data_IF_662002855058
#
_entry.id   IF_662002855058
#
_cell.length_a   1.000
_cell.length_b   1.000
_cell.length_c   1.000
_cell.angle_alpha   90.00
_cell.angle_beta   90.00
_cell.angle_gamma   90.00
#
_symmetry.space_group_name_H-M   'P 1'
#
loop_
_entity.id
_entity.type
_entity.pdbx_description
1 polymer ?
#
# COMPACT_ATOMS: atom_id res chain seq x y z
N UNK A 1 -0.14 -21.02 -30.09
CA UNK A 1 -0.90 -20.52 -29.91
C UNK A 1 -2.16 -20.78 -30.44
N UNK A 2 -3.10 -21.75 -29.75
CA UNK A 2 -4.51 -21.58 -30.60
C UNK A 2 -5.50 -20.63 -29.71
N UNK A 3 -6.50 -19.93 -30.81
CA UNK A 3 -7.54 -18.68 -30.02
C UNK A 3 -8.46 -19.98 -29.64
N UNK A 4 -8.71 -19.14 -28.05
CA UNK A 4 -9.89 -20.01 -27.42
C UNK A 4 -9.49 -20.79 -26.07
N UNK A 5 -8.16 -20.85 -25.56
CA UNK A 5 -7.53 -21.56 -24.60
C UNK A 5 -6.98 -20.47 -23.37
N UNK A 6 -7.66 -19.77 -22.90
CA UNK A 6 -7.71 -18.92 -21.74
C UNK A 6 -6.71 -18.89 -20.67
N UNK A 7 -5.17 -19.31 -21.17
CA UNK A 7 -4.30 -18.63 -20.35
C UNK A 7 -3.84 -16.91 -20.30
N UNK A 8 -4.55 -16.69 -19.68
CA UNK A 8 -4.40 -15.08 -18.39
C UNK A 8 -2.83 -15.19 -18.47
N UNK A 9 -1.99 -14.75 -19.91
CA UNK A 9 -0.91 -14.41 -19.25
C UNK A 9 -0.30 -12.98 -18.68
N UNK A 10 -0.29 -12.99 -17.37
CA UNK A 10 0.43 -12.58 -16.87
C UNK A 10 1.70 -11.75 -16.90
N UNK A 11 1.46 -10.34 -17.47
CA UNK A 11 3.12 -10.17 -18.01
C UNK A 11 3.37 -8.76 -17.21
N UNK A 12 4.14 -9.01 -16.03
CA UNK A 12 4.44 -8.17 -15.78
C UNK A 12 6.22 -7.50 -16.04
N UNK A 13 6.48 -6.27 -15.68
CA UNK A 13 7.83 -5.52 -16.27
C UNK A 13 8.64 -6.21 -14.71
N UNK A 14 10.03 -7.00 -15.49
CA UNK A 14 10.76 -7.26 -14.51
C UNK A 14 11.86 -5.96 -14.14
N UNK A 15 11.86 -5.99 -12.58
CA UNK A 15 12.48 -4.87 -11.32
C UNK A 15 13.80 -4.93 -12.47
N UNK A 16 14.77 -3.88 -12.67
CA UNK A 16 16.44 -3.81 -13.00
C UNK A 16 17.39 -4.44 -12.36
N UNK A 17 18.18 -5.86 -12.45
CA UNK A 17 18.47 -6.53 -11.73
C UNK A 17 20.15 -5.75 -11.88
N UNK A 18 21.02 -5.62 -10.87
CA UNK A 18 21.99 -5.20 -10.64
C UNK A 18 23.11 -5.30 -11.78
N UNK A 19 22.88 -6.47 -12.94
CA UNK A 19 23.87 -6.44 -14.34
C UNK A 19 23.45 -6.03 -14.88
N UNK A 20 21.95 -5.68 -14.90
CA UNK A 20 21.34 -5.15 -16.18
C UNK A 20 21.32 -3.92 -15.91
N UNK A 21 21.22 -3.29 -14.72
CA UNK A 21 21.73 -1.89 -14.46
C UNK A 21 22.96 -0.72 -15.41
N UNK A 22 23.63 -1.11 -15.90
CA UNK A 22 25.07 -1.00 -16.76
C UNK A 22 24.36 -0.37 -17.61
N UNK A 23 23.17 -1.09 -18.21
CA UNK A 23 22.69 -0.95 -19.43
C UNK A 23 22.04 0.41 -19.93
N UNK A 24 21.57 0.53 -18.51
CA UNK A 24 21.09 2.58 -18.26
C UNK A 24 22.13 3.64 -18.08
N UNK A 25 23.02 3.07 -17.06
CA UNK A 25 23.76 4.28 -16.60
C UNK A 25 25.28 4.61 -17.16
N UNK A 26 25.63 3.85 -17.62
CA UNK A 26 26.93 3.53 -18.62
C UNK A 26 28.00 3.70 -17.36
N UNK A 27 28.87 4.83 -17.61
CA UNK A 27 29.88 5.42 -17.27
C UNK A 27 29.26 6.04 -15.51
N UNK A 28 28.34 6.61 -15.59
CA UNK A 28 27.45 6.66 -14.41
C UNK A 28 27.46 5.84 -13.11
N UNK A 29 27.54 4.60 -13.80
CA UNK A 29 27.67 3.68 -12.32
C UNK A 29 28.84 3.40 -11.80
N UNK A 30 30.00 4.54 -12.27
CA UNK A 30 30.97 4.49 -11.27
C UNK A 30 30.88 5.84 -10.60
N UNK A 31 30.06 6.59 -10.33
CA UNK A 31 29.23 7.93 -10.13
C UNK A 31 29.14 7.66 -8.14
N UNK A 32 30.20 7.78 -7.41
CA UNK A 32 29.97 8.12 -5.72
C UNK A 32 28.36 8.28 -5.63
N UNK A 33 27.91 9.34 -6.12
CA UNK A 33 26.56 9.93 -5.55
C UNK A 33 25.61 8.76 -6.15
N UNK A 34 25.76 8.23 -7.42
CA UNK A 34 24.80 7.22 -7.86
C UNK A 34 24.72 6.07 -6.52
N UNK A 35 26.22 5.61 -6.42
CA UNK A 35 26.48 3.94 -5.42
C UNK A 35 25.91 4.93 -3.82
N UNK A 36 25.78 6.54 -3.58
CA UNK A 36 24.96 6.47 -2.40
C UNK A 36 23.77 6.71 -2.49
N UNK A 37 22.91 6.84 -3.31
CA UNK A 37 21.80 7.08 -3.43
C UNK A 37 21.33 5.49 -3.39
N UNK A 38 21.76 4.37 -4.18
CA UNK A 38 21.45 2.66 -4.27
C UNK A 38 21.75 2.27 -2.96
N UNK A 39 22.46 2.81 -2.14
CA UNK A 39 22.50 2.23 -0.42
C UNK A 39 21.25 3.07 0.25
N UNK A 40 21.00 4.37 0.08
CA UNK A 40 19.91 4.66 0.90
C UNK A 40 18.75 4.47 0.35
N UNK A 41 18.32 4.37 -0.67
CA UNK A 41 16.99 4.22 -1.89
C UNK A 41 17.06 3.29 -2.82
N UNK A 42 17.62 2.04 -2.66
CA UNK A 42 17.94 0.90 -3.80
C UNK A 42 16.77 0.62 -4.74
N UNK A 43 15.33 1.04 -4.38
CA UNK A 43 13.96 0.90 -5.66
C UNK A 43 14.32 1.90 -6.79
N UNK A 44 15.10 3.14 -5.85
CA UNK A 44 15.42 4.72 -7.42
C UNK A 44 16.47 3.66 -7.98
N UNK A 45 16.83 2.44 -8.28
CA UNK A 45 18.12 1.83 -9.19
C UNK A 45 17.37 0.76 -9.78
N UNK A 46 16.09 0.36 -9.50
CA UNK A 46 15.21 -0.43 -10.26
C UNK A 46 14.58 0.20 -11.80
N UNK A 47 14.33 0.99 -11.45
CA UNK A 47 13.55 1.91 -12.02
C UNK A 47 14.11 2.46 -13.54
N UNK A 48 14.03 2.20 -14.80
CA UNK A 48 14.54 2.12 -16.16
C UNK A 48 15.18 3.88 -16.71
N UNK A 49 13.50 4.47 -16.33
CA UNK A 49 13.83 6.26 -16.24
C UNK A 49 14.42 7.07 -15.31
N UNK A 50 14.48 6.70 -13.97
CA UNK A 50 15.11 7.06 -13.03
C UNK A 50 16.81 7.16 -13.67
N UNK A 51 16.98 5.48 -13.92
CA UNK A 51 18.79 5.64 -14.15
C UNK A 51 19.31 6.15 -15.27
N UNK A 52 17.92 6.48 -16.00
CA UNK A 52 18.68 7.50 -17.59
C UNK A 52 18.72 8.92 -16.83
N UNK A 53 18.10 9.63 -15.81
CA UNK A 53 17.91 10.77 -15.68
C UNK A 53 19.25 10.41 -14.44
N UNK A 54 19.40 9.85 -13.82
CA UNK A 54 21.08 9.63 -12.96
C UNK A 54 22.07 9.87 -14.34
N UNK A 55 22.03 9.26 -15.41
CA UNK A 55 22.79 9.37 -15.92
C UNK A 55 23.22 10.29 -16.55
N UNK A 56 22.50 11.22 -17.12
CA UNK A 56 22.58 12.83 -17.61
C UNK A 56 22.83 13.34 -16.86
N UNK A 57 22.48 13.18 -15.39
CA UNK A 57 22.82 13.97 -14.38
C UNK A 57 24.65 13.68 -13.67
N UNK A 58 24.56 12.51 -13.88
CA UNK A 58 26.56 11.92 -13.83
C UNK A 58 26.66 12.93 -14.74
N UNK A 59 27.07 12.90 -16.06
CA UNK A 59 26.83 13.47 -17.56
C UNK A 59 27.85 15.12 -16.98
N UNK A 60 26.87 15.90 -16.18
CA UNK A 60 26.63 17.33 -16.09
C UNK A 60 27.17 17.54 -14.62
N UNK A 61 27.29 16.95 -13.55
CA UNK A 61 28.34 16.51 -12.42
C UNK A 61 27.13 16.98 -11.42
N UNK A 62 25.82 16.80 -11.70
CA UNK A 62 24.84 17.73 -10.72
C UNK A 62 23.85 16.52 -10.08
N UNK A 63 24.64 15.30 -9.39
CA UNK A 63 24.07 14.56 -8.35
C UNK A 63 24.36 15.01 -7.04
N UNK A 64 25.16 16.23 -6.52
CA UNK A 64 25.54 15.98 -5.38
C UNK A 64 24.66 16.90 -4.77
N UNK A 65 24.41 16.44 -3.62
CA UNK A 65 23.16 16.76 -2.88
C UNK A 65 21.99 15.55 -3.14
N UNK A 66 21.94 15.14 -4.02
CA UNK A 66 20.56 14.93 -4.28
C UNK A 66 20.28 13.41 -3.17
N UNK A 67 18.77 13.61 -2.84
CA UNK A 67 18.51 12.34 -2.31
C UNK A 67 17.41 11.40 -2.24
N UNK A 68 16.26 11.99 -3.06
CA UNK A 68 14.59 11.64 -3.54
C UNK A 68 14.44 11.80 -4.53
N UNK A 69 13.72 11.14 -5.13
CA UNK A 69 13.28 11.35 -6.52
C UNK A 69 13.05 12.55 -6.84
N UNK A 70 11.92 13.62 -6.18
CA UNK A 70 11.43 15.03 -6.33
C UNK A 70 13.04 15.38 -6.68
N UNK A 71 13.91 15.71 -6.11
CA UNK A 71 15.29 16.19 -6.14
C UNK A 71 15.89 15.79 -7.73
N UNK A 72 15.85 14.37 -7.64
CA UNK A 72 16.64 13.90 -9.24
C UNK A 72 15.34 14.76 -10.71
N UNK A 73 14.28 14.69 -10.00
CA UNK A 73 13.14 15.02 -11.07
C UNK A 73 13.58 17.00 -11.78
N UNK A 74 13.59 17.48 -10.77
CA UNK A 74 13.65 19.20 -10.47
C UNK A 74 15.29 19.13 -10.88
N UNK A 75 16.28 18.39 -10.92
CA UNK A 75 17.34 18.70 -11.48
C UNK A 75 17.79 17.97 -12.71
N UNK A 76 16.86 17.10 -13.12
CA UNK A 76 17.01 16.96 -14.68
C UNK A 76 15.98 17.61 -15.40
N UNK A 77 14.88 18.53 -15.11
CA UNK A 77 13.52 19.44 -15.61
C UNK A 77 14.51 20.43 -16.09
N UNK A 78 15.44 21.18 -14.99
CA UNK A 78 15.94 22.18 -15.18
C UNK A 78 16.40 22.07 -15.85
N UNK A 79 17.77 20.63 -16.23
CA UNK A 79 18.85 20.68 -17.22
C UNK A 79 18.09 21.04 -18.39
N UNK A 80 16.79 20.32 -19.01
CA UNK A 80 16.02 20.29 -19.89
C UNK A 80 15.82 21.47 -20.43
N UNK A 81 14.82 22.85 -19.02
CA UNK A 81 14.84 24.38 -19.90
C UNK A 81 15.74 24.98 -19.84
N UNK A 82 16.84 24.90 -19.38
CA UNK A 82 18.19 25.77 -19.23
C UNK A 82 18.84 25.51 -20.10
N UNK A 83 18.97 24.73 -21.10
CA UNK A 83 20.25 23.99 -21.87
C UNK A 83 20.68 25.45 -22.97
N UNK A 84 20.40 26.73 -23.00
CA UNK A 84 21.45 27.27 -23.88
C UNK A 84 20.81 29.01 -22.95
N UNK A 85 22.50 29.25 -22.59
CA UNK A 85 22.68 30.11 -21.55
C UNK A 85 22.26 31.79 -22.12
N UNK A 86 20.83 32.53 -21.69
CA UNK A 86 20.63 34.13 -22.16
C UNK A 86 20.08 33.98 -20.71
N UNK A 87 19.68 34.88 -20.49
CA UNK A 87 19.11 35.77 -18.71
C UNK A 87 17.33 35.61 -19.15
N UNK A 88 17.15 36.46 -20.57
CA UNK A 88 15.95 36.27 -20.72
C UNK A 88 15.12 34.44 -21.18
N UNK A 89 16.03 33.69 -21.18
CA UNK A 89 15.31 32.36 -21.08
C UNK A 89 14.98 31.53 -19.94
N UNK A 90 16.07 31.85 -18.62
CA UNK A 90 15.69 31.55 -17.34
C UNK A 90 14.35 31.83 -17.19
N UNK A 91 13.96 33.07 -17.61
CA UNK A 91 12.38 34.23 -17.08
C UNK A 91 11.58 33.04 -17.66
N UNK A 92 11.45 32.78 -18.81
CA UNK A 92 10.75 31.84 -19.93
C UNK A 92 10.89 30.36 -19.07
N UNK A 93 12.13 29.61 -18.29
CA UNK A 93 12.43 28.28 -17.79
C UNK A 93 11.52 28.25 -16.87
N UNK A 94 11.05 29.23 -15.91
CA UNK A 94 10.60 28.92 -14.82
C UNK A 94 8.70 29.34 -15.37
N UNK A 95 8.69 30.02 -15.55
CA UNK A 95 7.38 30.20 -16.86
C UNK A 95 6.98 29.14 -17.09
N UNK A 96 7.24 28.25 -18.38
CA UNK A 96 6.96 27.21 -18.81
C UNK A 96 6.81 26.20 -17.52
N UNK A 97 7.68 26.14 -16.34
CA UNK A 97 7.84 25.16 -15.25
C UNK A 97 6.47 25.51 -14.52
N UNK A 98 6.11 26.66 -14.42
CA UNK A 98 4.43 27.47 -13.36
C UNK A 98 3.29 26.50 -14.28
N UNK A 99 3.78 26.88 -15.85
CA UNK A 99 2.72 26.42 -16.74
C UNK A 99 2.14 25.01 -16.97
N UNK A 100 3.29 23.95 -16.54
CA UNK A 100 3.63 22.58 -16.45
C UNK A 100 2.59 22.27 -15.08
N UNK A 101 2.63 22.75 -14.40
CA UNK A 101 2.46 22.80 -12.76
C UNK A 101 1.27 22.59 -12.76
N UNK A 102 0.21 23.62 -13.39
CA UNK A 102 -0.86 24.42 -12.92
C UNK A 102 -1.76 23.50 -14.28
N UNK A 103 -1.42 22.65 -15.23
CA UNK A 103 -1.79 22.33 -16.21
C UNK A 103 -1.85 20.70 -15.82
N UNK A 104 -0.51 19.72 -14.83
CA UNK A 104 -0.85 19.03 -14.30
C UNK A 104 -1.40 18.94 -13.27
N UNK A 105 -1.80 19.86 -12.35
CA UNK A 105 -2.89 19.79 -11.08
C UNK A 105 -4.36 19.65 -11.65
N UNK A 106 -4.54 20.15 -12.74
CA UNK A 106 -6.15 20.74 -13.39
C UNK A 106 -6.33 19.32 -13.87
N UNK A 107 -5.53 18.56 -14.48
CA UNK A 107 -5.99 17.47 -14.90
C UNK A 107 -6.05 16.30 -13.83
N UNK A 108 -5.88 16.55 -12.34
CA UNK A 108 -6.11 15.69 -11.40
C UNK A 108 -7.35 15.95 -10.78
N UNK A 109 -7.38 17.37 -10.62
CA UNK A 109 -8.84 18.17 -10.08
C UNK A 109 -9.86 17.44 -10.76
N UNK A 110 -9.91 17.41 -12.46
CA UNK A 110 -11.08 17.27 -13.84
C UNK A 110 -11.21 15.40 -13.49
N UNK A 111 -10.22 14.98 -12.83
CA UNK A 111 -10.35 13.11 -11.99
C UNK A 111 -9.67 12.39 -13.32
N UNK A 112 -8.35 13.36 -13.79
CA UNK A 112 -7.96 12.62 -15.11
C UNK A 112 -6.31 12.11 -14.46
N UNK A 113 -6.12 10.97 -14.71
CA UNK A 113 -4.74 10.55 -14.35
C UNK A 113 -4.48 9.30 -16.02
N UNK A 114 -2.56 10.30 -16.43
CA UNK A 114 -2.11 9.17 -17.19
C UNK A 114 -1.48 8.03 -17.17
N UNK A 115 -1.81 7.34 -15.64
CA UNK A 115 -1.19 6.29 -15.27
C UNK A 115 -2.59 5.62 -15.27
N UNK A 116 -3.74 5.96 -14.86
CA UNK A 116 -4.71 4.82 -14.75
C UNK A 116 -5.60 5.02 -15.99
N UNK A 117 -5.90 5.92 -16.52
CA UNK A 117 -6.69 5.96 -17.97
C UNK A 117 -6.14 5.22 -18.60
N UNK A 118 -6.86 4.72 -19.31
CA UNK A 118 -6.23 4.04 -20.54
C UNK A 118 -7.20 5.11 -21.42
N UNK A 119 -6.32 6.39 -22.14
CA UNK A 119 -6.59 7.78 -23.28
C UNK A 119 -5.44 6.97 -24.58
N UNK A 120 -6.59 6.39 -24.90
CA UNK A 120 -5.61 6.05 -26.33
C UNK A 120 -4.80 7.02 -27.19
N UNK A 121 -5.25 8.17 -27.46
CA UNK A 121 -4.90 9.24 -28.29
C UNK A 121 -3.92 10.49 -27.11
N UNK A 122 -4.26 11.06 -25.56
CA UNK A 122 -4.05 11.83 -24.75
C UNK A 122 -4.92 12.53 -24.62
N UNK A 123 -4.59 14.01 -23.89
CA UNK A 123 -6.03 15.05 -23.68
C UNK A 123 -5.90 15.95 -24.72
N UNK A 124 -6.71 17.05 -24.84
CA UNK A 124 -7.34 17.70 -25.74
C UNK A 124 -5.81 19.08 -25.58
N UNK A 125 -5.21 19.45 -26.30
CA UNK A 125 -4.45 20.75 -26.98
C UNK A 125 -4.73 22.18 -26.24
N UNK A 126 -6.56 22.14 -26.32
CA UNK A 126 -6.84 23.26 -25.63
C UNK A 126 -6.56 23.55 -24.22
N UNK A 127 -6.25 22.52 -23.52
CA UNK A 127 -6.35 22.55 -22.06
C UNK A 127 -4.66 23.23 -21.76
N UNK A 128 -3.67 23.54 -23.26
CA UNK A 128 -2.23 23.68 -23.03
C UNK A 128 -2.86 25.37 -23.15
N UNK A 129 -3.61 26.25 -23.73
CA UNK A 129 -3.82 27.68 -24.00
C UNK A 129 -4.37 27.87 -22.77
N UNK A 130 -3.32 29.09 -22.86
CA UNK A 130 -4.29 30.61 -21.52
C UNK A 130 -3.93 31.39 -22.69
N UNK A 131 -4.73 32.44 -22.05
CA UNK A 131 -5.25 33.68 -22.89
C UNK A 131 -3.85 34.43 -22.43
N UNK A 132 -2.91 35.45 -23.47
CA UNK A 132 -1.80 36.03 -23.14
C UNK A 132 -1.03 34.77 -22.66
N UNK A 133 -0.17 33.78 -23.28
CA UNK A 133 0.60 32.91 -23.16
C UNK A 133 1.47 31.79 -24.14
N UNK A 134 1.61 32.09 -24.54
CA UNK A 134 2.00 30.59 -25.26
C UNK A 134 3.30 29.49 -25.16
N UNK A 135 3.73 29.34 -24.18
CA UNK A 135 4.73 28.97 -23.28
C UNK A 135 4.31 27.68 -23.74
N UNK A 136 3.01 26.46 -23.68
CA UNK A 136 3.66 25.33 -23.70
C UNK A 136 2.80 24.71 -25.29
N UNK A 137 2.12 25.92 -26.20
CA UNK A 137 1.83 25.56 -27.70
C UNK A 137 1.61 27.22 -27.97
N UNK A 138 2.23 26.83 -29.33
CA UNK A 138 2.61 27.88 -30.38
C UNK A 138 2.12 27.58 -31.77
N UNK A 139 1.72 28.18 -32.67
CA UNK A 139 0.50 28.17 -33.61
C UNK A 139 -0.03 26.70 -33.22
N UNK A 140 -0.42 26.24 -32.40
CA UNK A 140 -1.14 24.88 -32.29
C UNK A 140 -0.48 23.89 -31.93
N UNK A 141 1.06 23.80 -31.40
CA UNK A 141 2.04 22.65 -31.86
C UNK A 141 2.79 23.04 -30.58
N UNK A 142 3.20 21.84 -29.55
CA UNK A 142 3.86 21.80 -28.71
C UNK A 142 5.39 22.33 -29.11
N UNK A 143 5.87 23.33 -28.71
CA UNK A 143 7.06 23.88 -29.04
C UNK A 143 8.16 22.87 -29.09
N UNK A 144 9.22 22.36 -29.87
CA UNK A 144 10.62 21.56 -29.65
C UNK A 144 11.05 20.97 -28.44
N UNK A 145 11.46 22.35 -27.76
CA UNK A 145 12.14 22.34 -26.58
C UNK A 145 11.31 21.27 -25.82
N UNK A 146 10.07 21.42 -25.68
CA UNK A 146 9.37 20.44 -24.74
C UNK A 146 9.33 18.99 -25.12
N UNK A 147 9.71 18.42 -26.04
CA UNK A 147 9.84 17.51 -26.83
C UNK A 147 10.21 16.36 -25.86
N UNK A 148 11.16 16.46 -25.08
CA UNK A 148 11.54 15.52 -23.90
C UNK A 148 10.58 15.46 -22.39
N UNK A 149 9.41 16.74 -22.55
CA UNK A 149 8.49 16.66 -21.27
C UNK A 149 7.15 15.77 -22.02
N UNK A 150 6.91 16.45 -23.36
CA UNK A 150 5.68 16.33 -23.95
C UNK A 150 6.09 15.84 -25.22
N UNK A 151 4.83 14.71 -25.35
CA UNK A 151 4.46 14.49 -26.52
C UNK A 151 3.05 14.92 -27.07
N UNK A 152 2.79 15.09 -28.72
CA UNK A 152 1.54 15.57 -29.45
C UNK A 152 1.02 14.67 -30.46
N UNK A 153 0.00 15.02 -30.75
CA UNK A 153 -0.73 14.60 -32.06
C UNK A 153 -1.44 15.47 -32.10
N UNK A 154 -2.12 15.80 -33.67
CA UNK A 154 -2.16 17.15 -34.35
C UNK A 154 -3.41 18.01 -33.70
N UNK A 155 -4.24 17.35 -32.89
CA UNK A 155 -4.96 17.94 -31.84
C UNK A 155 -5.40 17.15 -30.51
N UNK A 156 -3.41 16.62 -29.72
CA UNK A 156 -3.85 16.48 -28.69
C UNK A 156 -2.27 16.11 -28.19
N UNK A 157 -2.14 15.61 -26.65
CA UNK A 157 -1.02 15.91 -25.86
C UNK A 157 -1.30 14.67 -24.93
N UNK A 158 0.30 14.30 -24.35
CA UNK A 158 0.12 14.18 -22.84
C UNK A 158 1.84 14.11 -22.57
N UNK A 159 1.89 14.34 -21.01
CA UNK A 159 2.96 13.95 -20.75
C UNK A 159 4.24 12.63 -21.62
N UNK A 160 5.43 12.56 -21.11
CA UNK A 160 5.61 11.42 -22.12
C UNK A 160 6.03 10.59 -21.50
N UNK A 161 6.03 10.48 -19.66
CA UNK A 161 5.48 9.68 -18.73
C UNK A 161 4.69 10.10 -17.70
N UNK A 162 3.73 9.22 -17.28
CA UNK A 162 3.23 9.61 -15.76
C UNK A 162 3.34 10.21 -14.57
N UNK A 163 4.65 9.70 -14.52
CA UNK A 163 5.62 9.92 -13.27
C UNK A 163 5.90 11.52 -13.39
N UNK A 164 5.73 12.68 -15.11
CA UNK A 164 6.14 13.74 -15.14
C UNK A 164 4.37 14.62 -15.07
N UNK A 165 3.32 13.87 -15.37
CA UNK A 165 2.41 14.48 -14.40
C UNK A 165 1.96 14.54 -12.94
N UNK A 166 2.23 13.44 -12.45
CA UNK A 166 2.28 13.17 -11.21
C UNK A 166 3.69 14.47 -9.74
N UNK A 167 4.76 14.48 -10.69
CA UNK A 167 5.57 15.34 -10.16
C UNK A 167 5.35 16.92 -10.49
N UNK A 168 4.64 17.25 -11.84
CA UNK A 168 4.31 18.40 -11.83
C UNK A 168 2.93 19.04 -10.97
N UNK A 169 2.51 18.24 -10.80
CA UNK A 169 0.97 18.04 -9.73
C UNK A 169 1.41 18.17 -8.81
N UNK A 170 2.01 17.83 -8.21
CA UNK A 170 3.11 17.72 -6.66
C UNK A 170 3.48 19.24 -6.24
N UNK A 171 3.96 19.54 -6.94
CA UNK A 171 4.82 20.85 -7.09
C UNK A 171 4.12 22.04 -7.17
N UNK A 172 2.65 21.83 -8.13
CA UNK A 172 1.68 22.59 -7.52
C UNK A 172 0.71 22.76 -6.89
N UNK A 173 0.57 21.37 -6.28
CA UNK A 173 0.08 21.19 -5.04
C UNK A 173 0.82 21.85 -3.71
N UNK A 174 1.73 21.38 -3.73
CA UNK A 174 2.39 22.01 -2.84
C UNK A 174 2.53 23.78 -2.58
N UNK A 175 2.28 24.25 -3.95
CA UNK A 175 2.02 25.85 -3.68
C UNK A 175 0.66 26.23 -3.06
N UNK A 176 0.36 25.32 -2.73
CA UNK A 176 -1.48 25.57 -2.64
C UNK A 176 -1.78 25.82 -1.48
N UNK A 177 -2.47 26.75 -0.97
CA UNK A 177 -2.33 27.29 0.68
C UNK A 177 -3.02 26.09 1.17
N UNK A 178 -4.85 25.62 0.80
CA UNK A 178 -5.56 24.70 1.14
C UNK A 178 -5.30 23.12 0.89
N UNK A 179 -3.69 22.94 0.44
CA UNK A 179 -3.25 21.62 0.58
C UNK A 179 -3.68 20.48 1.46
N UNK A 180 -3.63 21.14 2.62
CA UNK A 180 -3.75 20.09 3.74
C UNK A 180 -5.35 19.33 3.71
N UNK A 181 -6.61 20.37 3.08
CA UNK A 181 -7.90 19.51 2.92
C UNK A 181 -7.81 19.00 1.37
N UNK A 182 -6.86 19.43 0.54
CA UNK A 182 -7.06 18.67 -0.50
C UNK A 182 -6.08 17.44 -0.48
N UNK A 183 -5.69 16.69 0.35
CA UNK A 183 -5.22 15.74 0.80
C UNK A 183 -5.53 14.87 1.77
N UNK A 184 -6.51 15.40 2.57
CA UNK A 184 -7.33 15.05 3.75
C UNK A 184 -8.53 14.26 2.78
N UNK A 185 -8.82 14.99 1.98
CA UNK A 185 -9.84 14.41 0.58
C UNK A 185 -9.42 13.25 0.14
N UNK A 186 -8.32 13.34 -0.60
CA UNK A 186 -7.59 12.76 -2.10
C UNK A 186 -6.06 11.59 -1.23
N UNK A 187 -6.38 11.55 -0.44
CA UNK A 187 -5.29 10.41 0.00
C UNK A 187 -5.84 8.97 0.28
N UNK A 188 -7.23 9.15 -0.40
CA UNK A 188 -7.22 7.53 -0.03
C UNK A 188 -7.69 7.27 -1.65
N UNK A 189 -7.96 8.33 -2.44
CA UNK A 189 -7.63 7.97 -3.99
C UNK A 189 -6.75 7.50 -5.01
N UNK A 190 -6.32 6.48 -5.41
CA UNK A 190 -5.43 5.71 -6.46
C UNK A 190 -4.80 6.63 -7.25
N UNK A 191 -5.69 7.48 -7.46
CA UNK A 191 -5.63 8.38 -8.83
C UNK A 191 -3.95 9.62 -8.04
N UNK A 192 -4.70 9.64 -7.07
CA UNK A 192 -3.66 10.64 -6.33
C UNK A 192 -1.68 9.99 -5.72
N UNK A 193 -2.48 8.90 -5.55
CA UNK A 193 -1.03 7.85 -4.80
C UNK A 193 0.17 8.53 -5.30
N UNK A 194 0.17 8.35 -6.91
CA UNK A 194 1.88 8.23 -6.99
C UNK A 194 2.23 9.99 -6.93
N UNK A 195 1.53 10.76 -6.98
CA UNK A 195 1.37 12.25 -6.95
C UNK A 195 2.08 12.58 -5.54
N UNK A 196 1.15 12.04 -4.76
CA UNK A 196 1.44 12.22 -3.22
C UNK A 196 2.61 11.91 -2.63
N UNK A 197 2.94 10.70 -3.00
CA UNK A 197 4.40 10.48 -2.64
C UNK A 197 5.27 11.58 -3.21
N UNK A 198 5.38 12.22 -4.37
CA UNK A 198 6.54 13.80 -4.97
C UNK A 198 6.16 14.00 -3.99
N UNK A 199 4.82 14.81 -3.68
CA UNK A 199 4.69 15.99 -2.37
C UNK A 199 5.05 15.75 -1.38
N UNK A 200 4.90 14.73 -0.79
CA UNK A 200 5.47 14.32 0.52
C UNK A 200 6.68 15.05 1.02
N UNK A 201 7.51 15.08 -0.32
CA UNK A 201 9.20 15.36 -0.38
C UNK A 201 9.32 17.36 -0.11
N UNK A 202 7.81 17.76 -0.65
CA UNK A 202 8.23 19.11 -0.81
C UNK A 202 7.27 19.77 0.12
N UNK A 203 6.92 19.15 0.94
CA UNK A 203 5.87 20.26 1.95
C UNK A 203 6.92 19.86 3.50
N UNK A 204 6.11 20.09 4.44
CA UNK A 204 7.06 19.71 6.06
C UNK A 204 6.02 18.22 6.37
N UNK A 205 7.19 17.34 6.45
CA UNK A 205 6.64 15.37 6.31
C UNK A 205 5.78 15.10 7.43
N UNK A 206 6.20 16.05 8.83
CA UNK A 206 4.85 15.24 9.48
C UNK A 206 3.80 16.08 9.45
N UNK A 207 2.97 17.08 9.04
CA UNK A 207 1.76 18.07 8.56
C UNK A 207 1.11 16.86 7.61
N UNK A 208 1.69 16.38 6.55
CA UNK A 208 1.65 15.31 6.01
C UNK A 208 0.92 13.92 5.91
N UNK A 209 2.18 13.29 6.53
CA UNK A 209 2.33 12.17 7.23
C UNK A 209 0.75 11.85 8.19
N UNK A 210 0.65 13.19 9.59
CA UNK A 210 -0.35 13.30 10.37
C UNK A 210 -1.62 13.01 9.22
N UNK A 211 -2.03 14.09 8.41
CA UNK A 211 -3.07 13.15 7.68
C UNK A 211 -2.94 12.19 7.13
N UNK A 212 -2.33 11.48 6.26
CA UNK A 212 -2.30 10.50 6.02
C UNK A 212 -2.58 9.13 7.10
N UNK A 213 -2.08 9.26 8.30
CA UNK A 213 -2.40 8.62 9.37
C UNK A 213 -4.23 8.67 9.70
N UNK A 214 -3.99 9.78 9.91
CA UNK A 214 -5.48 10.96 10.10
C UNK A 214 -7.06 9.81 9.19
N UNK A 215 -6.69 9.61 7.96
CA UNK A 215 -7.63 9.43 7.00
C UNK A 215 -7.11 7.45 6.81
N UNK A 216 -6.44 7.25 7.49
CA UNK A 216 -5.90 5.22 7.61
C UNK A 216 -5.43 5.14 6.03
N UNK A 217 -4.86 5.97 5.15
CA UNK A 217 -3.77 6.25 4.41
C UNK A 217 -2.02 5.30 4.72
N UNK A 218 -2.01 4.65 5.07
CA UNK A 218 -0.87 4.13 6.03
C UNK A 218 0.39 3.47 4.94
N UNK A 219 -0.29 3.05 3.69
CA UNK A 219 0.34 2.39 2.47
C UNK A 219 1.02 3.50 2.08
N UNK A 220 0.08 4.52 1.46
CA UNK A 220 0.77 5.68 1.14
C UNK A 220 2.11 6.64 1.74
N UNK A 221 1.64 6.47 3.19
CA UNK A 221 2.61 6.77 4.58
C UNK A 221 3.89 6.44 4.00
N UNK A 222 3.80 4.74 4.02
CA UNK A 222 5.00 4.17 4.27
C UNK A 222 5.89 4.04 3.12
N UNK A 223 4.82 4.54 1.63
CA UNK A 223 5.84 4.75 0.39
C UNK A 223 5.92 5.89 0.12
N UNK A 224 6.04 6.85 1.16
CA UNK A 224 6.19 8.06 1.08
C UNK A 224 7.60 8.48 2.54
N UNK A 225 7.69 7.76 2.34
CA UNK A 225 8.82 7.55 3.77
C UNK A 225 10.28 8.15 3.29
N UNK A 226 10.22 7.56 1.85
CA UNK A 226 11.80 7.70 1.25
C UNK A 226 11.71 9.05 0.60
N UNK A 227 10.92 9.88 0.21
CA UNK A 227 10.47 11.01 -0.33
C UNK A 227 10.44 12.26 0.74
N UNK A 228 9.92 11.99 2.14
CA UNK A 228 10.02 12.92 2.98
C UNK A 228 11.45 13.43 3.66
N UNK A 229 11.53 14.83 3.54
CA UNK A 229 12.43 15.24 4.17
C UNK A 229 12.42 15.62 5.85
N UNK A 230 12.98 15.35 6.54
CA UNK A 230 13.35 15.72 7.84
C UNK A 230 11.92 15.06 8.55
N UNK A 231 11.18 13.52 8.02
CA UNK A 231 10.35 13.16 8.81
C UNK A 231 10.75 12.47 10.20
N UNK A 232 9.79 13.08 11.46
CA UNK A 232 10.51 12.60 12.64
C UNK A 232 10.66 10.76 12.90
N UNK A 233 11.55 10.98 13.73
CA UNK A 233 12.07 9.41 14.29
C UNK A 233 10.49 8.88 14.93
N UNK A 234 9.72 9.57 15.57
CA UNK A 234 8.39 9.25 16.08
C UNK A 234 7.42 8.85 15.21
N UNK A 235 7.51 9.46 14.38
CA UNK A 235 6.47 8.88 12.90
C UNK A 235 6.94 8.14 12.12
N UNK A 236 8.66 7.95 11.58
CA UNK A 236 8.81 6.80 11.28
C UNK A 236 8.67 5.54 11.52
N UNK A 237 9.38 5.57 13.13
CA UNK A 237 9.02 4.18 14.02
C UNK A 237 7.42 3.91 13.96
N UNK A 238 6.62 4.44 13.99
CA UNK A 238 5.29 4.32 14.20
C UNK A 238 4.59 3.50 12.89
N UNK A 239 4.97 4.54 11.83
CA UNK A 239 4.35 4.01 10.51
C UNK A 239 4.76 2.85 10.35
N UNK A 240 6.46 2.42 10.38
CA UNK A 240 6.83 1.19 10.33
C UNK A 240 6.37 0.29 10.91
N UNK A 241 6.41 0.10 12.46
CA UNK A 241 5.29 -0.84 12.58
C UNK A 241 3.73 -0.95 13.06
N UNK A 242 3.15 0.06 11.82
CA UNK A 242 2.07 -0.54 11.71
C UNK A 242 1.63 -1.12 10.15
N UNK A 243 2.78 -1.06 9.38
CA UNK A 243 2.87 -1.45 8.37
C UNK A 243 3.89 -2.90 8.79
N UNK A 244 3.95 -3.10 10.06
CA UNK A 244 4.99 -4.63 9.94
C UNK A 244 4.03 -5.85 9.35
N UNK A 245 3.47 -5.74 9.61
CA UNK A 245 3.04 -7.11 9.23
C UNK A 245 2.27 -7.42 7.65
N UNK A 246 2.28 -6.48 7.13
CA UNK A 246 1.73 -6.23 5.93
C UNK A 246 2.24 -6.82 4.60
N UNK A 247 3.82 -7.27 5.03
CA UNK A 247 4.31 -7.92 3.85
C UNK A 247 4.66 -9.81 4.09
N UNK A 248 4.40 -10.55 2.75
CA UNK A 248 4.93 -11.62 3.05
C UNK A 248 6.91 -11.45 3.12
N UNK A 249 7.36 -12.58 3.52
CA UNK A 249 8.42 -11.96 3.53
C UNK A 249 9.89 -12.25 2.17
N UNK A 250 9.02 -12.47 1.10
CA UNK A 250 9.40 -12.56 -0.49
C UNK A 250 9.09 -10.89 -0.75
N UNK A 251 8.20 -10.07 -0.28
CA UNK A 251 8.00 -8.76 -0.28
C UNK A 251 9.14 -7.38 0.07
N UNK A 252 9.84 -7.32 -0.50
CA UNK A 252 11.38 -6.49 0.08
C UNK A 252 10.81 -5.18 0.60
N UNK A 253 9.41 -4.61 0.20
CA UNK A 253 9.30 -2.74 0.02
C UNK A 253 9.23 -2.61 1.77
N UNK A 254 8.49 -3.65 2.72
CA UNK A 254 8.21 -3.04 3.88
C UNK A 254 9.40 -4.05 4.71
N UNK A 255 10.29 -5.05 4.00
CA UNK A 255 10.98 -6.00 4.98
C UNK A 255 11.58 -5.17 6.33
N UNK A 256 12.35 -4.05 5.77
CA UNK A 256 13.16 -3.78 6.96
C UNK A 256 11.56 -3.22 8.62
N UNK A 257 10.47 -2.91 7.71
CA UNK A 257 9.80 -2.63 9.48
C UNK A 257 9.61 -3.93 9.99
N UNK A 258 10.01 -5.20 9.85
CA UNK A 258 10.38 -5.97 11.13
C UNK A 258 10.68 -5.98 12.00
N UNK A 259 11.91 -4.96 11.95
CA UNK A 259 12.76 -5.15 12.84
C UNK A 259 12.66 -4.03 14.08
N UNK A 260 11.46 -3.10 13.37
CA UNK A 260 11.09 -2.67 14.67
C UNK A 260 9.84 -3.12 15.93
N UNK A 261 10.65 -2.72 17.19
CA UNK A 261 10.17 -3.21 18.56
C UNK A 261 9.22 -2.46 18.60
N UNK A 262 8.02 -2.46 19.48
CA UNK A 262 7.34 -2.05 20.09
C UNK A 262 7.13 -1.26 21.09
N UNK A 263 8.11 -1.41 21.89
CA UNK A 263 9.24 -0.33 22.97
C UNK A 263 9.62 0.70 22.72
N UNK A 264 10.57 0.87 21.38
CA UNK A 264 11.28 1.83 21.01
C UNK A 264 10.19 3.07 20.58
N UNK A 265 8.89 2.10 19.86
CA UNK A 265 7.68 3.24 19.10
C UNK A 265 7.03 3.59 20.51
N UNK A 266 7.20 2.88 21.89
CA UNK A 266 6.12 3.22 22.84
C UNK A 266 7.01 4.88 23.23
N UNK A 267 8.33 4.14 23.23
CA UNK A 267 9.16 5.17 24.35
C UNK A 267 9.30 6.68 22.97
N UNK A 268 9.20 6.33 21.74
CA UNK A 268 9.32 8.02 21.16
C UNK A 268 7.74 8.69 21.08
N UNK A 269 6.80 7.91 21.57
CA UNK A 269 5.59 8.96 21.68
C UNK A 269 5.31 9.05 22.87
N UNK A 270 4.38 10.18 23.02
CA UNK A 270 3.63 10.43 23.70
C UNK A 270 2.36 9.62 23.81
N UNK A 271 2.16 8.43 25.48
CA UNK A 271 0.94 7.81 25.49
C UNK A 271 -0.11 8.15 24.88
N UNK A 272 -0.45 9.65 25.18
CA UNK A 272 -1.62 9.86 25.16
C UNK A 272 -2.36 10.56 23.64
N UNK A 273 -1.31 10.79 22.99
CA UNK A 273 -1.96 11.20 21.15
C UNK A 273 -1.59 9.70 20.78
N UNK A 274 -0.76 8.87 21.10
CA UNK A 274 -0.52 7.87 20.77
C UNK A 274 -1.87 7.02 20.39
N UNK A 275 -2.21 6.63 21.78
CA UNK A 275 -3.45 5.78 22.23
C UNK A 275 -4.86 6.71 21.62
N UNK A 276 -4.81 7.94 21.55
CA UNK A 276 -5.62 8.93 20.71
C UNK A 276 -5.48 8.62 19.34
N UNK A 277 -4.40 8.36 18.51
CA UNK A 277 -4.78 7.87 16.93
C UNK A 277 -5.16 6.18 16.95
N UNK A 278 -4.56 5.75 18.03
CA UNK A 278 -4.70 3.82 18.06
C UNK A 278 -6.38 3.66 17.61
N UNK A 279 -7.07 4.45 18.53
CA UNK A 279 -8.74 4.66 18.85
C UNK A 279 -9.14 5.15 17.43
N UNK A 280 -8.55 6.08 16.71
CA UNK A 280 -9.31 6.47 15.36
C UNK A 280 -8.86 5.34 14.50
N UNK A 281 -7.88 4.85 14.43
CA UNK A 281 -7.95 3.24 13.65
C UNK A 281 -8.38 2.11 13.83
N UNK A 282 -8.73 1.94 15.28
CA UNK A 282 -9.56 1.12 15.40
C UNK A 282 -11.26 1.17 14.85
N UNK A 283 -11.80 2.48 14.68
CA UNK A 283 -12.93 2.83 14.06
C UNK A 283 -13.20 2.24 12.94
N UNK A 284 -15.10 1.89 12.64
CA UNK A 284 -14.92 0.90 11.42
C UNK A 284 -15.06 1.71 9.80
N UNK A 285 -15.38 3.42 10.40
CA UNK A 285 -15.20 4.47 9.17
C UNK A 285 -13.54 4.57 8.89
N UNK A 286 -12.45 4.53 9.65
CA UNK A 286 -11.11 4.28 9.46
C UNK A 286 -10.53 3.00 8.92
N UNK A 287 -11.68 1.93 9.22
CA UNK A 287 -10.73 0.53 9.40
C UNK A 287 -10.16 0.17 8.19
N UNK A 288 -8.88 -0.02 8.62
CA UNK A 288 -7.78 -1.12 7.32
C UNK A 288 -7.58 -2.40 7.89
N UNK A 289 -8.14 -3.78 7.62
CA UNK A 289 -8.11 -5.06 8.73
C UNK A 289 -6.46 -5.18 8.68
N UNK A 290 -5.85 -5.07 7.28
CA UNK A 290 -4.39 -4.97 7.30
C UNK A 290 -3.62 -4.41 8.74
N UNK A 291 -3.85 -3.14 9.23
CA UNK A 291 -2.87 -2.72 10.28
C UNK A 291 -3.06 -3.27 11.29
N UNK A 292 -4.54 -3.66 12.08
CA UNK A 292 -5.11 -3.69 13.17
C UNK A 292 -4.57 -4.45 13.97
N UNK A 293 -4.24 -5.74 13.40
CA UNK A 293 -3.16 -6.56 14.58
C UNK A 293 -1.65 -5.70 15.60
N UNK A 294 -0.84 -4.46 14.57
CA UNK A 294 -0.23 -3.65 14.86
C UNK A 294 -0.67 -2.40 15.52
N UNK A 295 -2.07 -2.39 15.51
CA UNK A 295 -2.84 -1.73 16.11
C UNK A 295 -3.11 -2.04 17.80
N UNK A 296 -3.63 -3.17 17.98
CA UNK A 296 -3.45 -4.29 18.95
C UNK A 296 -2.18 -4.51 19.55
N UNK A 297 -1.28 -4.35 19.11
CA UNK A 297 0.05 -4.66 19.70
C UNK A 297 0.71 -3.77 20.28
N UNK A 298 0.69 -1.94 19.53
CA UNK A 298 0.82 -1.43 20.29
C UNK A 298 0.14 -0.24 21.67
N UNK A 299 -1.40 -1.06 21.55
CA UNK A 299 -2.72 -0.65 22.56
C UNK A 299 -1.93 -1.50 23.88
N UNK A 300 -1.72 -2.74 23.41
CA UNK A 300 -1.36 -3.76 24.29
C UNK A 300 0.06 -3.49 25.10
N UNK A 301 1.24 -3.11 24.15
CA UNK A 301 2.37 -2.45 24.49
C UNK A 301 2.51 -1.48 25.36
N UNK A 302 1.44 -0.31 25.11
CA UNK A 302 1.43 0.67 25.92
C UNK A 302 0.74 0.37 27.79
N UNK A 303 0.07 -0.79 27.51
CA UNK A 303 -0.51 -1.34 28.67
C UNK A 303 0.49 -2.88 29.35
N UNK A 304 1.73 -3.08 29.13
CA UNK A 304 2.26 -3.94 29.25
C UNK A 304 2.10 -5.46 29.11
N UNK A 305 0.95 -5.36 28.34
CA UNK A 305 0.40 -6.69 28.10
C UNK A 305 1.04 -7.42 26.79
N UNK A 306 1.99 -8.82 26.76
CA UNK A 306 2.55 -9.35 25.92
C UNK A 306 1.17 -10.01 24.71
N UNK A 307 1.11 -9.79 23.51
CA UNK A 307 0.47 -9.82 22.78
C UNK A 307 0.99 -10.93 21.60
N UNK A 308 1.90 -11.38 21.62
CA UNK A 308 2.77 -12.55 21.24
C UNK A 308 2.55 -13.91 22.30
N UNK A 309 2.50 -13.69 23.36
CA UNK A 309 2.16 -14.43 24.77
C UNK A 309 0.80 -15.18 24.20
N UNK A 310 -0.36 -13.91 24.43
CA UNK A 310 -1.53 -14.16 24.07
C UNK A 310 -1.74 -15.04 22.72
N UNK A 311 -1.18 -14.67 21.85
CA UNK A 311 -1.39 -15.36 20.47
C UNK A 311 -0.79 -16.82 20.92
N UNK A 312 0.13 -16.82 21.13
CA UNK A 312 0.68 -18.61 20.98
C UNK A 312 -0.02 -19.02 22.14
N UNK A 313 -0.45 -18.73 22.92
CA UNK A 313 -1.55 -19.50 24.35
C UNK A 313 -2.87 -19.61 23.42
N UNK A 314 -3.35 -18.85 22.54
CA UNK A 314 -4.78 -18.94 22.79
C UNK A 314 -5.72 -18.09 23.57
N UNK A 315 -5.04 -17.46 24.34
CA UNK A 315 -5.75 -16.82 25.50
C UNK A 315 -6.52 -14.91 25.63
N UNK A 316 -7.23 -15.06 24.93
CA UNK A 316 -7.55 -13.68 24.52
C UNK A 316 -8.68 -13.13 25.62
N UNK A 317 -8.85 -13.55 26.69
CA UNK A 317 -10.14 -12.77 27.46
C UNK A 317 -9.68 -11.57 28.30
N UNK A 318 -8.20 -11.32 28.41
CA UNK A 318 -7.90 -10.23 28.88
C UNK A 318 -8.13 -9.21 27.68
N UNK A 319 -8.12 -9.48 26.66
CA UNK A 319 -8.95 -8.31 25.36
C UNK A 319 -9.76 -7.82 26.18
N UNK A 320 -10.88 -8.13 26.59
CA UNK A 320 -12.26 -7.32 27.14
C UNK A 320 -11.93 -6.74 28.47
N UNK A 321 -10.79 -6.29 29.07
CA UNK A 321 -10.37 -5.37 30.27
C UNK A 321 -9.55 -4.46 29.81
N UNK A 322 -9.70 -4.26 28.46
CA UNK A 322 -9.05 -3.20 27.39
C UNK A 322 -9.77 -2.69 26.82
N UNK A 323 -10.44 -1.25 27.56
CA UNK A 323 -11.02 -0.57 26.90
C UNK A 323 -11.00 0.09 25.97
N UNK A 324 -9.98 0.20 25.42
CA UNK A 324 -9.59 0.95 24.01
C UNK A 324 -10.72 -0.23 22.94
N UNK A 325 -10.60 -1.63 23.25
CA UNK A 325 -10.73 -2.49 22.53
C UNK A 325 -12.35 -2.77 22.46
N UNK A 326 -13.00 -2.30 23.65
CA UNK A 326 -14.75 -2.73 23.92
C UNK A 326 -15.45 -2.16 22.57
N UNK A 327 -15.46 -1.09 22.01
CA UNK A 327 -16.29 -1.02 20.84
C UNK A 327 -16.40 -2.01 19.84
N UNK A 328 -14.85 -1.97 19.42
CA UNK A 328 -14.44 -2.53 18.14
C UNK A 328 -14.91 -4.17 18.54
N UNK A 329 -14.39 -4.83 19.78
CA UNK A 329 -14.86 -6.40 19.84
C UNK A 329 -16.12 -6.45 20.29
N UNK A 330 -17.30 -5.17 20.53
CA UNK A 330 -18.37 -5.65 20.34
C UNK A 330 -19.82 -5.32 19.23
N UNK A 331 -18.76 -4.54 17.87
CA UNK A 331 -19.10 -4.47 17.27
C UNK A 331 -20.12 -5.57 16.20
N UNK A 332 -19.51 -6.96 15.89
CA UNK A 332 -19.92 -8.01 15.45
C UNK A 332 -21.64 -8.48 16.32
N UNK A 333 -21.71 -7.94 17.04
CA UNK A 333 -23.05 -7.86 18.08
C UNK A 333 -24.26 -6.72 17.66
N UNK A 334 -23.34 -5.76 17.54
CA UNK A 334 -24.30 -4.52 17.53
C UNK A 334 -24.65 -4.45 16.03
N UNK A 335 -26.66 -4.49 15.97
CA UNK A 335 -27.46 -4.44 14.75
C UNK A 335 -27.42 -3.19 14.06
N UNK A 336 -26.94 -1.91 14.90
CA UNK A 336 -27.13 -0.73 14.52
C UNK A 336 -25.35 -0.52 13.69
N UNK A 337 -24.74 -1.74 13.29
CA UNK A 337 -23.12 -1.18 13.36
C UNK A 337 -23.10 -2.48 11.88
N UNK A 338 -23.24 -3.79 12.30
CA UNK A 338 -23.21 -4.91 10.98
C UNK A 338 -24.78 -5.47 10.67
N UNK A 339 -25.00 -5.99 9.24
CA UNK A 339 -25.94 -6.74 9.07
C UNK A 339 -25.93 -8.17 10.04
N UNK A 340 -26.10 -8.29 11.22
CA UNK A 340 -26.47 -9.65 12.17
C UNK A 340 -26.70 -10.76 11.27
N UNK A 341 -27.60 -10.68 10.17
CA UNK A 341 -28.14 -11.94 9.18
C UNK A 341 -27.01 -12.34 8.33
N UNK A 342 -25.94 -11.46 7.71
CA UNK A 342 -25.05 -11.93 7.66
C UNK A 342 -23.96 -12.61 8.40
N UNK A 343 -23.84 -12.08 9.56
CA UNK A 343 -23.01 -12.14 10.67
C UNK A 343 -23.37 -13.91 10.90
N UNK A 344 -24.88 -14.11 11.25
CA UNK A 344 -25.21 -15.42 12.16
C UNK A 344 -25.32 -16.42 10.74
N UNK A 345 -25.77 -15.66 9.52
CA UNK A 345 -25.07 -16.90 8.45
C UNK A 345 -24.07 -17.56 8.45
N UNK A 346 -23.00 -16.72 8.05
CA UNK A 346 -21.71 -16.96 7.45
C UNK A 346 -20.60 -17.07 8.72
N UNK A 347 -21.74 -16.94 10.50
CA UNK A 347 -20.75 -17.20 11.58
C UNK A 347 -21.19 -18.50 11.94
N UNK A 348 -22.04 -19.33 11.19
CA UNK A 348 -22.80 -20.37 11.92
C UNK A 348 -21.91 -21.45 12.21
N UNK A 349 -21.65 -22.16 13.60
CA UNK A 349 -21.20 -22.91 13.97
C UNK A 349 -21.65 -24.28 14.24
N UNK A 350 -20.54 -25.13 14.32
CA UNK A 350 -20.65 -26.62 14.05
C UNK A 350 -19.77 -27.24 15.62
N UNK A 351 -20.07 -28.70 16.13
CA UNK A 351 -19.91 -28.88 17.41
C UNK A 351 -18.93 -29.99 16.81
N UNK A 352 -17.76 -29.94 17.09
CA UNK A 352 -17.31 -31.27 16.85
C UNK A 352 -16.93 -32.00 18.36
N UNK A 353 -17.35 -33.32 18.44
CA UNK A 353 -17.44 -33.96 19.69
C UNK A 353 -15.83 -34.06 19.65
N UNK A 354 -15.88 -34.29 21.63
CA UNK A 354 -14.70 -34.56 21.90
C UNK A 354 -13.92 -36.04 21.36
N UNK A 355 -13.06 -36.69 21.52
CA UNK A 355 -12.65 -37.90 21.22
C UNK A 355 -11.21 -37.82 20.91
N UNK A 356 -10.19 -39.16 20.43
CA UNK A 356 -9.45 -39.59 19.57
C UNK A 356 -9.53 -39.20 18.41
N UNK A 357 -8.51 -38.99 17.96
CA UNK A 357 -8.49 -38.84 15.98
C UNK A 357 -7.16 -39.33 15.38
N UNK A 358 -7.04 -39.85 14.52
CA UNK A 358 -5.71 -39.93 13.38
C UNK A 358 -5.17 -38.43 13.16
N UNK A 359 -4.27 -38.30 13.53
CA UNK A 359 -3.11 -36.83 13.37
C UNK A 359 -2.20 -36.84 12.13
N UNK A 360 -2.17 -36.26 11.52
CA UNK A 360 -1.28 -36.42 10.28
C UNK A 360 -1.32 -38.23 9.58
N UNK A 361 -0.29 -38.80 9.61
CA UNK A 361 0.15 -39.34 9.39
C UNK A 361 0.00 -40.95 10.07
N UNK A 362 -0.49 -40.63 11.59
CA UNK A 362 -0.27 -41.89 12.69
C UNK A 362 -1.20 -42.95 12.06
N UNK A 363 -0.65 -44.15 12.10
CA UNK A 363 -1.15 -45.51 11.96
C UNK A 363 -1.48 -46.23 13.59
N UNK A 364 -1.01 -45.89 14.77
CA UNK A 364 -1.07 -46.86 15.71
C UNK A 364 -2.15 -46.07 16.37
N UNK A 365 -3.31 -46.79 16.89
CA UNK A 365 -4.15 -46.34 17.63
C UNK A 365 -3.82 -45.66 19.18
N UNK A 366 -2.78 -46.13 19.82
CA UNK A 366 -1.82 -45.44 20.79
C UNK A 366 -1.19 -43.95 20.81
N UNK A 367 -1.10 -43.60 19.43
CA UNK A 367 -0.49 -42.38 18.44
C UNK A 367 -1.91 -41.25 18.27
N UNK A 368 -3.15 -41.84 18.65
CA UNK A 368 -4.22 -41.27 18.62
C UNK A 368 -4.24 -39.81 19.33
N UNK A 369 -4.54 -38.64 18.82
CA UNK A 369 -4.44 -37.57 19.54
C UNK A 369 -5.42 -37.30 20.33
N UNK A 370 -6.04 -37.13 21.53
CA UNK A 370 -6.97 -36.46 22.14
C UNK A 370 -7.33 -35.18 21.86
N UNK A 371 -8.48 -34.78 21.51
CA UNK A 371 -9.12 -33.28 21.67
C UNK A 371 -10.43 -33.57 22.68
N UNK A 372 -10.38 -32.24 23.10
CA UNK A 372 -11.67 -31.92 23.83
C UNK A 372 -12.72 -31.53 22.93
N UNK A 373 -14.28 -31.25 23.32
CA UNK A 373 -15.29 -30.77 22.60
C UNK A 373 -14.81 -29.00 22.14
N UNK A 374 -14.90 -28.91 20.78
CA UNK A 374 -14.78 -27.71 20.37
C UNK A 374 -15.61 -27.31 19.46
N UNK A 375 -16.03 -26.07 18.99
CA UNK A 375 -17.00 -25.49 17.90
C UNK A 375 -16.08 -25.06 17.07
N UNK A 376 -16.42 -25.22 15.82
CA UNK A 376 -15.91 -24.50 14.18
C UNK A 376 -16.83 -23.78 13.16
N UNK A 377 -16.17 -22.90 12.94
CA UNK A 377 -17.44 -22.00 11.72
C UNK A 377 -17.53 -22.97 10.64
N UNK A 378 -18.94 -23.41 10.32
CA UNK A 378 -19.35 -24.42 9.38
C UNK A 378 -18.76 -24.27 7.60
N UNK A 379 -18.35 -22.85 7.45
CA UNK A 379 -17.82 -21.95 6.41
C UNK A 379 -16.82 -21.07 6.39
N UNK A 380 -15.59 -21.29 5.95
CA UNK A 380 -14.82 -20.44 5.47
C UNK A 380 -15.21 -19.29 5.67
N UNK A 381 -14.49 -18.02 6.10
CA UNK A 381 -15.28 -16.55 6.00
C UNK A 381 -15.39 -15.88 5.19
N UNK A 382 -16.32 -15.46 4.70
CA UNK A 382 -16.70 -14.92 3.17
C UNK A 382 -16.33 -13.46 3.00
N UNK A 383 -16.07 -13.08 1.65
CA UNK A 383 -16.71 -11.84 1.39
C UNK A 383 -17.38 -11.02 1.85
N UNK A 384 -18.51 -11.70 1.64
CA UNK A 384 -20.12 -10.94 2.81
C UNK A 384 -19.57 -10.83 4.15
N UNK A 385 -19.02 -11.58 4.87
CA UNK A 385 -18.87 -11.40 6.40
C UNK A 385 -17.45 -10.56 6.87
N UNK A 386 -16.25 -10.89 5.99
CA UNK A 386 -15.22 -9.98 6.11
C UNK A 386 -15.26 -8.49 5.77
N UNK A 387 -16.53 -8.18 4.66
CA UNK A 387 -16.87 -6.74 4.60
C UNK A 387 -17.80 -6.53 5.89
N UNK A 388 -18.35 -7.01 6.98
CA UNK A 388 -18.64 -6.60 7.81
C UNK A 388 -17.54 -6.40 8.63
N UNK A 389 -16.81 -7.05 8.85
CA UNK A 389 -15.66 -6.51 9.67
C UNK A 389 -15.05 -5.47 9.19
N UNK A 390 -14.51 -5.43 8.22
CA UNK A 390 -13.53 -4.41 7.66
C UNK A 390 -14.59 -3.78 6.19
N UNK A 391 -15.18 -2.43 6.12
CA UNK A 391 -16.32 -2.07 5.11
C UNK A 391 -15.80 -1.73 4.10
N UNK A 392 -13.81 -1.01 4.56
CA UNK A 392 -13.00 -0.50 2.92
C UNK A 392 -12.46 -1.67 2.70
N UNK A 393 -12.29 -3.13 2.62
CA UNK A 393 -11.98 -4.36 2.21
C UNK A 393 -12.79 -3.87 0.71
N UNK A 394 -11.48 -4.03 -0.77
CA UNK A 394 -11.60 -4.29 -1.49
C UNK A 394 -11.03 -5.87 -1.84
N UNK A 395 -11.75 -6.23 -2.57
CA UNK A 395 -11.18 -7.75 -2.92
C UNK A 395 -10.11 -8.05 -4.13
N UNK A 396 -8.56 -8.68 -3.32
CA UNK A 396 -7.63 -8.73 -3.83
C UNK A 396 -7.17 -9.50 -4.90
N UNK A 397 -7.68 -10.49 -4.49
CA UNK A 397 -8.14 -11.44 -6.16
C UNK A 397 -9.45 -11.85 -6.61
N UNK A 398 -10.39 -10.88 -7.40
CA UNK A 398 -11.58 -10.46 -8.06
C UNK A 398 -11.71 -11.53 -8.77
N UNK A 399 -10.70 -11.96 -9.14
CA UNK A 399 -10.60 -13.13 -10.68
C UNK A 399 -11.15 -14.20 -9.87
N UNK A 400 -11.24 -14.45 -8.84
CA UNK A 400 -10.81 -15.98 -8.24
C UNK A 400 -12.07 -15.71 -6.93
N UNK A 401 -12.68 -14.94 -6.31
CA UNK A 401 -13.45 -14.58 -5.28
C UNK A 401 -13.73 -12.89 -5.48
N UNK A 402 -15.14 -13.23 -6.37
CA UNK A 402 -15.96 -12.10 -6.23
C UNK A 402 -17.18 -12.00 -6.16
N UNK A 403 -17.72 -13.34 -5.41
CA UNK A 403 -19.53 -13.21 -5.21
C UNK A 403 -19.24 -12.73 -3.59
N UNK A 404 -19.88 -12.21 -3.15
CA UNK A 404 -19.71 -12.24 -1.32
C UNK A 404 -20.19 -13.71 -0.71
N UNK A 405 -20.71 -14.85 -1.39
CA UNK A 405 -20.67 -15.88 -0.74
C UNK A 405 -19.37 -16.94 -0.81
N UNK A 406 -18.65 -16.24 -1.93
CA UNK A 406 -17.07 -16.80 -1.89
C UNK A 406 -16.23 -16.69 -0.21
N UNK A 407 -15.46 -17.71 -0.34
CA UNK A 407 -14.24 -17.08 0.46
C UNK A 407 -13.87 -16.37 0.77
N UNK A 408 -13.32 -15.18 1.55
CA UNK A 408 -12.07 -14.12 1.53
C UNK A 408 -10.82 -14.87 1.31
N UNK A 409 -10.06 -14.21 0.10
CA UNK A 409 -9.01 -14.90 -0.13
C UNK A 409 -7.88 -13.68 -0.22
N UNK A 410 -6.64 -13.71 -0.29
CA UNK A 410 -5.45 -12.55 -0.23
C UNK A 410 -5.02 -12.40 1.17
N UNK A 411 -5.71 -12.48 2.05
CA UNK A 411 -5.61 -11.79 3.41
C UNK A 411 -4.16 -12.72 4.35
N UNK A 412 -3.65 -11.75 4.91
CA UNK A 412 -2.42 -12.54 5.92
C UNK A 412 -3.37 -13.62 7.61
N UNK A 413 -2.17 -13.98 8.02
CA UNK A 413 -2.29 -14.76 9.51
C UNK A 413 -3.42 -13.59 10.24
N UNK A 414 -2.56 -12.43 10.31
CA UNK A 414 -2.85 -11.18 11.24
C UNK A 414 -3.84 -10.76 10.92
N UNK A 415 -4.17 -10.58 9.99
CA UNK A 415 -5.52 -10.07 9.53
C UNK A 415 -6.69 -10.63 9.96
N UNK A 416 -6.31 -12.80 9.89
CA UNK A 416 -7.46 -13.82 10.35
C UNK A 416 -7.35 -13.53 11.59
N UNK A 417 -6.51 -13.34 12.36
CA UNK A 417 -6.84 -13.40 13.78
C UNK A 417 -7.22 -12.30 14.23
N UNK A 418 -7.24 -11.03 13.81
CA UNK A 418 -7.88 -10.41 14.34
C UNK A 418 -9.30 -10.15 13.73
N UNK A 419 -9.68 -10.65 12.78
CA UNK A 419 -10.86 -10.97 11.97
C UNK A 419 -11.85 -11.61 12.92
N UNK A 420 -11.22 -13.08 13.39
CA UNK A 420 -11.60 -13.93 14.34
C UNK A 420 -11.89 -13.18 15.85
N UNK A 421 -11.51 -12.45 16.40
CA UNK A 421 -11.05 -12.28 17.52
C UNK A 421 -12.51 -11.07 17.46
N UNK A 422 -12.56 -10.08 16.18
CA UNK A 422 -13.95 -9.25 16.69
C UNK A 422 -15.30 -10.27 16.17
N UNK A 423 -14.95 -11.10 15.67
CA UNK A 423 -16.47 -12.53 15.77
C UNK A 423 -16.91 -12.74 17.12
N UNK A 424 -15.82 -12.37 18.21
CA UNK A 424 -15.64 -13.01 19.50
C UNK A 424 -15.31 -14.50 19.51
N UNK A 425 -14.27 -14.89 18.22
CA UNK A 425 -13.52 -15.95 17.86
C UNK A 425 -11.97 -16.49 17.77
N UNK A 426 -11.70 -17.60 17.62
CA UNK A 426 -9.99 -17.48 17.53
C UNK A 426 -10.26 -18.26 16.68
N UNK A 427 -8.42 -18.25 15.86
CA UNK A 427 -8.53 -19.04 14.94
C UNK A 427 -7.89 -20.65 15.59
N UNK A 428 -8.83 -21.76 14.20
CA UNK A 428 -8.40 -23.33 15.09
C UNK A 428 -6.96 -23.63 14.62
N UNK A 429 -6.53 -24.56 15.94
CA UNK A 429 -5.05 -24.68 16.00
C UNK A 429 -5.02 -26.04 15.12
N UNK A 430 -4.10 -26.34 14.30
CA UNK A 430 -4.03 -27.14 13.30
C UNK A 430 -4.63 -28.60 13.54
N UNK A 431 -4.49 -29.36 15.09
CA UNK A 431 -5.34 -30.12 15.25
C UNK A 431 -6.82 -30.43 15.07
N UNK A 432 -7.60 -29.50 15.33
CA UNK A 432 -8.69 -28.65 15.42
C UNK A 432 -9.14 -28.78 14.08
N UNK A 433 -8.66 -28.22 13.04
CA UNK A 433 -9.07 -28.13 11.95
C UNK A 433 -8.59 -29.00 11.18
N UNK A 434 -7.42 -30.32 11.41
CA UNK A 434 -7.28 -31.61 10.79
C UNK A 434 -9.03 -32.62 11.50
N UNK A 435 -9.24 -32.59 12.22
CA UNK A 435 -10.46 -33.63 13.25
C UNK A 435 -11.18 -32.84 12.64
N UNK A 436 -11.80 -31.15 12.27
CA UNK A 436 -12.85 -30.88 11.23
C UNK A 436 -12.68 -31.30 9.81
N UNK A 437 -11.75 -31.34 9.53
CA UNK A 437 -12.04 -31.80 7.79
C UNK A 437 -11.71 -33.17 7.60
N UNK A 438 -11.12 -33.92 8.36
CA UNK A 438 -10.63 -35.34 7.79
C UNK A 438 -11.79 -36.28 8.74
N UNK A 439 -12.13 -35.90 9.69
CA UNK A 439 -13.02 -36.41 10.70
C UNK A 439 -12.47 -37.52 11.76
N UNK A 440 -12.70 -38.79 12.09
CA UNK A 440 -11.54 -39.27 12.89
C UNK A 440 -11.49 -40.44 12.63
N UNK A 441 -11.46 -40.90 11.01
CA UNK A 441 -11.26 -41.56 10.46
C UNK A 441 -10.30 -41.62 9.40
N UNK A 442 -9.56 -40.58 9.37
CA UNK A 442 -7.92 -40.31 8.45
C UNK A 442 -8.55 -40.20 6.93
N UNK A 443 -9.62 -39.47 6.62
CA UNK A 443 -9.52 -39.11 5.20
C UNK A 443 -8.82 -38.45 4.47
N UNK A 444 -8.51 -38.93 3.26
CA UNK A 444 -7.70 -37.90 2.20
C UNK A 444 -8.46 -36.21 1.83
N UNK A 445 -10.01 -36.74 1.96
CA UNK A 445 -11.02 -35.59 1.86
C UNK A 445 -11.68 -34.73 2.63
N UNK A 446 -12.48 -34.40 2.98
CA UNK A 446 -13.44 -34.13 3.94
C UNK A 446 -15.17 -35.03 3.35
N UNK A 447 -15.15 -34.73 1.98
CA UNK A 447 -16.03 -36.55 1.41
C UNK A 447 -15.30 -37.63 0.94
N UNK A 448 -14.51 -38.18 1.38
CA UNK A 448 -13.86 -39.59 1.50
C UNK A 448 -12.47 -39.72 1.21
N UNK A 449 -12.12 -40.46 0.32
CA UNK A 449 -10.93 -40.56 -0.56
C UNK A 449 -11.00 -40.48 -1.97
N UNK A 450 -10.03 -39.87 -2.67
CA UNK A 450 -9.66 -39.56 -3.84
C UNK A 450 -10.53 -40.65 -5.23
N UNK A 451 -11.68 -39.72 -5.32
CA UNK A 451 -12.47 -41.23 -6.57
C UNK A 451 -11.01 -41.20 -7.87
N UNK A 452 -10.22 -42.33 -7.60
CA UNK A 452 -9.65 -42.51 -8.59
C UNK A 452 -8.87 -42.29 -9.97
N UNK A 453 -7.98 -40.52 -9.81
CA UNK A 453 -7.19 -39.90 -10.73
C UNK A 453 -6.17 -40.04 -10.31
N UNK A 454 -5.33 -41.11 -9.85
CA UNK A 454 -3.73 -41.74 -9.89
C UNK A 454 -2.69 -41.53 -11.19
#
# INVERSE_FOLDING_TARGET
IQRGKDAAFHVAFEKIDEKKRNIFLGEAQKNKEVASLGKYSPELMEVPLVLKMLRVLSDLDKLSGLTTRGEIYLAYFRHLLESDSHENKIKNSEMIFERLEEVALQLFEDGLSQRIDDIETGYSKERLKKEGCDTLIRDGTIPPELEKILQQTPGRWQFRHPSFQEYFAARSLAKNKDWKKIVALKCRDERWEEMLKFFSGMVLANDVFDIFMDQGALFLAGNSVCEARELSEERRLLIAQLLKYQCRESFPQFARCRLIKVEDVVAANESSTLLTLLKSLLKRENRDGRILYSVIELLLGIKNIDWSDLVDRQEFDSLKEVKELEEFLGEASNPDVVKLSKVKRWGEMVTIPEGKFIYQDEKDEEDHVFLKEFSIMKFPVTNALYKEFDPNHILRFPLYSFSDDHPVIGINFYESLVCALWLGRRLPIEKEWEKSARGIDGRDYPWGEAMGYQ
#
